data_IF_394474180616
#
_entry.id   IF_394474180616
#
_cell.length_a   1.000
_cell.length_b   1.000
_cell.length_c   1.000
_cell.angle_alpha   90.00
_cell.angle_beta   90.00
_cell.angle_gamma   90.00
#
_symmetry.space_group_name_H-M   'P 1'
#
loop_
_entity.id
_entity.type
_entity.pdbx_description
1 polymer ?
#
# COMPACT_ATOMS: atom_id res chain seq x y z
N UNK A 1 7.34 16.67 -13.64
CA UNK A 1 6.68 17.20 -15.21
C UNK A 1 5.21 16.68 -14.30
N UNK A 2 4.20 17.50 -14.97
CA UNK A 2 3.02 16.98 -14.67
C UNK A 2 2.57 16.43 -16.64
N UNK A 3 1.63 15.37 -16.44
CA UNK A 3 1.39 14.59 -17.79
C UNK A 3 0.09 14.60 -17.81
N UNK A 4 -0.89 14.65 -18.70
CA UNK A 4 -1.52 14.27 -19.32
C UNK A 4 -2.36 13.34 -20.10
N UNK A 5 -1.84 12.71 -20.63
CA UNK A 5 -1.56 11.76 -21.56
C UNK A 5 -0.58 10.58 -21.64
N UNK A 6 -1.01 9.48 -21.80
CA UNK A 6 -0.03 8.59 -21.90
C UNK A 6 1.05 8.61 -22.96
N UNK A 7 0.68 9.65 -24.13
CA UNK A 7 1.54 9.85 -25.15
C UNK A 7 2.85 10.78 -24.68
N UNK A 8 2.36 11.35 -23.49
CA UNK A 8 3.29 12.78 -23.00
C UNK A 8 3.58 12.12 -21.96
N UNK A 9 3.23 11.38 -21.27
CA UNK A 9 4.21 9.93 -20.04
C UNK A 9 5.96 9.53 -21.29
N UNK A 10 5.09 8.87 -21.98
CA UNK A 10 5.99 8.03 -22.88
C UNK A 10 7.06 8.98 -23.54
N UNK A 11 6.72 10.28 -24.07
CA UNK A 11 7.29 10.88 -24.46
C UNK A 11 8.66 11.53 -23.36
N UNK A 12 8.34 11.80 -22.15
CA UNK A 12 9.17 11.73 -21.37
C UNK A 12 10.24 10.70 -20.84
N UNK A 13 9.38 9.56 -20.60
CA UNK A 13 10.61 8.18 -20.69
C UNK A 13 11.47 8.29 -22.00
N UNK A 14 11.19 8.87 -22.99
CA UNK A 14 12.18 8.61 -24.58
C UNK A 14 13.34 9.40 -24.30
N UNK A 15 12.38 10.77 -23.62
CA UNK A 15 13.64 11.66 -23.62
C UNK A 15 14.93 11.47 -22.46
N UNK A 16 14.21 10.95 -21.19
CA UNK A 16 15.31 10.55 -20.35
C UNK A 16 16.01 9.29 -20.61
N UNK A 17 15.52 8.53 -21.72
CA UNK A 17 16.45 7.47 -22.18
C UNK A 17 17.20 8.09 -22.97
N UNK A 18 16.93 9.03 -23.73
CA UNK A 18 17.67 9.54 -24.71
C UNK A 18 18.80 10.58 -23.92
N UNK A 19 18.58 11.18 -22.98
CA UNK A 19 19.22 11.56 -21.83
C UNK A 19 20.60 10.83 -20.79
N UNK A 20 20.25 9.21 -20.57
CA UNK A 20 21.18 8.93 -20.17
C UNK A 20 22.60 8.73 -20.77
N UNK A 21 23.50 9.19 -19.83
CA UNK A 21 24.52 8.66 -20.09
C UNK A 21 24.92 7.15 -20.63
N UNK A 22 25.21 7.01 -21.32
CA UNK A 22 25.83 5.44 -21.76
C UNK A 22 27.45 5.19 -22.31
N UNK A 23 28.09 4.82 -21.40
CA UNK A 23 29.75 4.54 -21.86
C UNK A 23 29.33 3.09 -22.51
N UNK A 24 29.66 2.30 -23.27
CA UNK A 24 30.41 0.89 -23.79
C UNK A 24 31.22 0.57 -22.75
N UNK A 25 31.04 -0.98 -22.59
CA UNK A 25 32.23 -1.58 -22.08
C UNK A 25 32.21 -2.96 -23.11
N UNK A 26 33.31 -3.52 -22.91
CA UNK A 26 33.17 -4.64 -24.10
C UNK A 26 32.02 -5.55 -23.37
N UNK A 27 31.42 -5.93 -22.24
CA UNK A 27 30.73 -6.96 -22.00
C UNK A 27 29.19 -6.07 -22.33
N UNK A 28 28.85 -4.93 -22.51
CA UNK A 28 27.46 -4.16 -22.95
C UNK A 28 28.00 -2.72 -23.81
N UNK A 29 27.28 -2.87 -24.42
CA UNK A 29 27.54 -1.59 -25.43
C UNK A 29 26.79 -0.57 -25.18
N UNK A 30 25.03 -0.71 -24.41
CA UNK A 30 24.57 0.34 -24.19
C UNK A 30 23.50 0.26 -22.84
N UNK A 31 24.27 0.36 -21.99
CA UNK A 31 23.15 0.20 -20.45
C UNK A 31 24.16 -0.12 -19.39
N UNK A 32 25.11 -0.96 -19.51
CA UNK A 32 26.04 -1.23 -18.11
C UNK A 32 26.36 -0.56 -17.03
N UNK A 33 26.61 0.78 -16.79
CA UNK A 33 27.49 1.87 -16.13
C UNK A 33 25.96 3.10 -15.39
N UNK A 34 24.89 2.50 -15.36
CA UNK A 34 24.26 3.71 -14.40
C UNK A 34 23.16 2.51 -13.65
N UNK A 35 22.47 3.42 -12.59
CA UNK A 35 20.92 2.87 -12.20
C UNK A 35 19.90 4.29 -12.89
N UNK A 36 18.84 3.72 -13.56
CA UNK A 36 18.03 4.47 -14.33
C UNK A 36 16.71 4.25 -13.24
N UNK A 37 15.94 5.54 -12.62
CA UNK A 37 14.76 5.28 -11.87
C UNK A 37 13.90 6.31 -12.67
N UNK A 38 12.24 5.62 -13.12
CA UNK A 38 11.40 6.47 -13.79
C UNK A 38 10.31 5.94 -12.50
N UNK A 39 9.94 7.51 -12.05
CA UNK A 39 8.97 7.24 -11.19
C UNK A 39 8.02 8.00 -11.52
N UNK A 40 6.75 7.74 -11.71
CA UNK A 40 5.20 8.12 -11.91
C UNK A 40 4.28 8.48 -10.35
N UNK A 41 4.23 9.60 -10.41
CA UNK A 41 3.18 9.81 -9.15
C UNK A 41 1.90 10.03 -9.62
N UNK A 42 1.06 9.34 -8.94
CA UNK A 42 -0.37 8.96 -9.01
C UNK A 42 -1.00 9.83 -8.09
N UNK A 43 -2.05 10.67 -8.31
CA UNK A 43 -2.93 11.66 -7.64
C UNK A 43 -4.36 11.20 -7.90
N UNK A 44 -5.34 10.96 -6.95
CA UNK A 44 -6.17 10.36 -7.18
C UNK A 44 -7.59 11.50 -6.16
N UNK A 45 -8.27 11.97 -6.38
CA UNK A 45 -9.75 12.47 -5.78
C UNK A 45 -10.77 11.76 -6.18
N UNK A 46 -11.10 11.14 -5.22
CA UNK A 46 -12.58 10.77 -5.17
C UNK A 46 -14.12 11.07 -4.76
N UNK A 47 -14.94 11.27 -4.83
CA UNK A 47 -15.97 11.48 -3.77
C UNK A 47 -16.21 10.26 -2.60
N UNK A 48 -16.27 10.50 -1.28
CA UNK A 48 -16.78 9.56 -0.81
C UNK A 48 -18.10 9.42 -0.79
N UNK A 49 -18.86 8.40 -1.28
CA UNK A 49 -20.16 8.10 -0.90
C UNK A 49 -20.58 7.68 -0.18
N UNK A 50 -20.89 8.00 0.72
CA UNK A 50 -21.72 7.57 2.11
C UNK A 50 -22.00 6.16 1.90
N UNK A 51 -21.49 4.78 2.50
CA UNK A 51 -21.44 3.69 2.11
C UNK A 51 -23.38 3.53 2.07
N UNK A 52 -23.85 3.09 1.19
CA UNK A 52 -24.92 2.29 0.97
C UNK A 52 -24.82 0.74 1.87
N UNK A 53 -24.28 0.84 3.14
CA UNK A 53 -24.93 -0.31 4.02
C UNK A 53 -26.36 -0.20 3.93
N UNK A 54 -26.87 -1.03 3.15
CA UNK A 54 -27.85 -1.38 2.46
C UNK A 54 -28.91 -2.24 3.93
N UNK A 55 -29.04 -1.85 5.10
CA UNK A 55 -29.19 -2.77 5.94
C UNK A 55 -29.47 -1.70 7.13
N UNK A 56 -30.34 -1.12 7.19
CA UNK A 56 -31.19 -0.62 8.60
C UNK A 56 -31.85 0.57 8.10
N UNK A 57 -33.39 0.41 8.24
CA UNK A 57 -34.85 1.17 8.56
C UNK A 57 -34.79 2.50 8.12
N UNK A 58 -34.94 3.12 7.58
CA UNK A 58 -35.90 4.30 7.05
C UNK A 58 -36.29 5.00 8.73
N UNK A 59 -35.61 5.42 8.86
CA UNK A 59 -35.73 7.01 9.63
C UNK A 59 -34.92 8.01 9.09
N UNK A 60 -35.23 8.73 7.97
CA UNK A 60 -34.46 9.75 7.52
C UNK A 60 -35.49 11.18 8.01
N UNK A 61 -34.54 11.68 9.01
CA UNK A 61 -34.79 12.98 9.61
C UNK A 61 -33.21 13.70 9.59
N UNK A 62 -33.54 14.80 8.90
CA UNK A 62 -32.37 15.67 8.53
C UNK A 62 -31.02 15.42 7.80
N UNK A 63 -31.91 15.24 6.55
CA UNK A 63 -31.01 15.49 5.19
C UNK A 63 -30.67 16.88 5.24
N UNK A 64 -29.22 17.39 5.84
CA UNK A 64 -29.07 18.76 5.79
C UNK A 64 -27.28 18.69 5.51
N UNK A 65 -27.27 19.29 4.34
CA UNK A 65 -25.26 19.46 3.74
C UNK A 65 -25.45 18.02 3.46
N UNK A 66 -25.73 17.55 1.74
CA UNK A 66 -24.32 16.91 0.90
C UNK A 66 -22.95 17.54 0.74
N UNK A 67 -22.17 17.28 2.08
CA UNK A 67 -21.19 18.30 1.37
C UNK A 67 -20.40 16.64 0.61
N UNK A 68 -20.17 16.54 -0.57
CA UNK A 68 -19.66 15.93 -1.25
C UNK A 68 -18.27 15.40 -1.11
N UNK A 69 -17.96 14.55 0.11
CA UNK A 69 -16.97 14.11 0.56
C UNK A 69 -15.77 14.17 -0.62
N UNK A 70 -14.22 14.59 -0.62
CA UNK A 70 -13.18 14.18 -1.35
C UNK A 70 -12.19 13.36 -0.39
N UNK A 71 -11.60 11.89 -0.74
CA UNK A 71 -10.57 11.60 -0.70
C UNK A 71 -9.27 11.58 -1.55
N UNK A 72 -8.23 12.33 -1.44
CA UNK A 72 -6.91 12.08 -2.17
C UNK A 72 -6.26 10.90 -1.88
N UNK A 73 -6.10 10.43 -3.02
CA UNK A 73 -5.32 8.91 -2.75
C UNK A 73 -3.95 9.54 -3.35
N UNK A 74 -2.96 8.11 -2.74
CA UNK A 74 -1.68 9.00 -3.95
C UNK A 74 -0.79 7.68 -3.93
N UNK A 75 -0.48 6.77 -4.94
CA UNK A 75 0.36 6.12 -5.39
C UNK A 75 1.69 6.69 -6.12
N UNK A 76 2.60 5.76 -6.12
CA UNK A 76 4.07 6.13 -6.38
C UNK A 76 4.50 4.91 -7.29
N UNK A 77 4.75 4.53 -8.28
CA UNK A 77 5.47 3.55 -9.03
C UNK A 77 6.68 4.05 -9.05
N UNK A 78 7.46 3.08 -8.64
CA UNK A 78 9.20 3.41 -9.32
C UNK A 78 9.51 2.17 -10.31
N UNK A 79 9.86 2.62 -11.49
CA UNK A 79 10.64 1.57 -12.68
C UNK A 79 12.07 1.87 -12.48
N UNK A 80 12.61 0.97 -11.97
CA UNK A 80 14.28 0.88 -11.88
C UNK A 80 14.94 -0.50 -12.90
N UNK A 81 15.59 0.25 -13.15
CA UNK A 81 16.82 -0.13 -14.29
C UNK A 81 18.15 0.12 -13.37
N UNK A 82 18.86 -1.35 -13.10
CA UNK A 82 19.97 -1.13 -12.04
C UNK A 82 21.02 -1.26 -13.30
N UNK A 83 22.46 -0.92 -12.96
CA UNK A 83 23.60 -1.42 -13.38
C UNK A 83 23.68 -2.66 -13.40
N UNK A 84 24.65 -2.91 -14.50
CA UNK A 84 24.91 -4.28 -14.20
C UNK A 84 25.66 -4.92 -13.22
N UNK A 85 25.56 -5.95 -12.70
CA UNK A 85 25.73 -6.73 -11.66
C UNK A 85 27.27 -7.54 -11.47
N UNK A 86 28.03 -6.97 -12.64
CA UNK A 86 29.45 -7.81 -12.86
C UNK A 86 30.56 -7.42 -11.94
N UNK A 87 31.18 -7.90 -11.78
CA UNK A 87 32.29 -7.86 -11.09
C UNK A 87 33.16 -6.74 -11.74
N UNK A 88 33.91 -5.91 -11.17
CA UNK A 88 34.85 -4.99 -11.95
C UNK A 88 35.83 -5.75 -12.96
N UNK A 89 36.74 -6.91 -11.65
CA UNK A 89 37.96 -7.61 -12.65
C UNK A 89 37.11 -8.38 -13.96
N UNK A 90 35.81 -8.75 -13.95
CA UNK A 90 35.49 -9.59 -15.45
C UNK A 90 35.20 -8.02 -16.47
N UNK A 91 35.27 -6.74 -16.50
CA UNK A 91 35.09 -5.70 -17.56
C UNK A 91 36.51 -5.35 -17.91
N UNK A 92 37.38 -5.94 -17.33
CA UNK A 92 39.20 -5.03 -18.08
C UNK A 92 39.12 -4.21 -18.40
N UNK A 93 38.42 -3.23 -17.14
CA UNK A 93 38.31 -1.65 -17.20
C UNK A 93 39.57 -1.24 -16.35
N UNK A 94 40.51 0.11 -17.42
CA UNK A 94 41.93 0.60 -16.26
C UNK A 94 41.50 1.98 -15.90
N UNK A 95 42.00 2.87 -15.42
CA UNK A 95 42.05 3.92 -15.21
C UNK A 95 40.79 4.76 -14.86
N UNK A 96 40.36 6.03 -15.21
CA UNK A 96 39.38 6.70 -14.99
C UNK A 96 37.84 5.54 -15.25
N UNK A 97 38.34 4.59 -15.91
CA UNK A 97 36.77 4.11 -16.20
C UNK A 97 36.90 2.78 -15.28
N UNK A 98 38.25 2.71 -14.17
CA UNK A 98 38.27 1.58 -13.28
C UNK A 98 37.38 2.63 -11.77
N UNK A 99 37.93 3.62 -11.78
CA UNK A 99 37.18 4.33 -11.17
C UNK A 99 35.62 4.79 -10.99
N UNK A 100 35.00 4.65 -11.59
CA UNK A 100 33.80 5.05 -12.43
C UNK A 100 33.18 4.25 -12.14
N UNK A 101 33.15 2.31 -12.46
CA UNK A 101 33.18 1.55 -12.34
C UNK A 101 32.71 0.93 -10.40
N UNK A 102 33.50 1.48 -9.91
CA UNK A 102 33.75 1.25 -8.60
C UNK A 102 32.69 2.16 -7.86
N UNK A 103 32.57 3.38 -8.75
CA UNK A 103 31.57 3.95 -8.02
C UNK A 103 29.95 3.55 -8.28
N UNK A 104 29.52 2.91 -9.58
CA UNK A 104 28.89 2.53 -9.49
C UNK A 104 28.36 1.13 -9.00
N UNK A 105 29.71 0.30 -8.96
CA UNK A 105 29.19 -0.95 -7.95
C UNK A 105 28.90 -0.80 -6.36
N UNK A 106 29.34 0.23 -6.22
CA UNK A 106 29.21 1.22 -4.31
C UNK A 106 27.37 0.83 -4.73
N UNK A 107 26.69 1.42 -5.28
CA UNK A 107 25.39 1.37 -5.05
C UNK A 107 24.74 0.33 -5.36
N UNK A 108 24.99 -0.93 -6.16
CA UNK A 108 24.86 -2.35 -5.79
C UNK A 108 25.49 -3.03 -4.58
N UNK A 109 26.23 -2.64 -3.93
CA UNK A 109 27.32 -3.50 -2.89
C UNK A 109 26.33 -2.69 -1.85
N UNK A 110 25.33 -1.59 -1.66
CA UNK A 110 25.10 -0.88 -0.22
C UNK A 110 23.62 -1.89 -1.08
N UNK A 111 23.26 -1.45 -1.87
CA UNK A 111 22.08 -1.73 -1.80
C UNK A 111 21.55 -3.67 -1.65
N UNK A 112 22.89 -4.38 -1.96
CA UNK A 112 23.17 -6.03 -1.30
C UNK A 112 23.46 -6.11 0.46
N UNK A 113 24.15 -5.20 1.10
CA UNK A 113 24.11 -5.18 2.64
C UNK A 113 22.43 -4.52 2.78
N UNK A 114 21.75 -4.06 2.06
CA UNK A 114 20.13 -3.61 2.81
C UNK A 114 19.24 -4.88 2.69
N UNK A 115 19.33 -5.41 1.24
CA UNK A 115 18.90 -6.86 1.25
C UNK A 115 19.30 -7.88 2.24
N UNK A 116 20.31 -7.90 2.34
CA UNK A 116 20.72 -8.68 3.75
C UNK A 116 20.46 -8.58 5.20
N UNK A 117 20.66 -7.67 5.32
CA UNK A 117 20.00 -6.71 6.57
C UNK A 117 18.58 -7.20 6.64
N UNK A 118 17.58 -7.05 6.15
CA UNK A 118 16.19 -6.86 5.84
C UNK A 118 15.65 -8.88 5.64
N UNK A 119 16.83 -9.22 4.84
CA UNK A 119 15.75 -10.71 4.32
C UNK A 119 17.00 -11.82 5.59
N UNK A 120 17.77 -11.25 5.78
CA UNK A 120 18.06 -12.42 7.50
C UNK A 120 17.21 -12.30 8.44
N UNK A 121 16.32 -13.41 8.92
CA UNK A 121 15.48 -13.37 10.11
C UNK A 121 16.45 -13.89 11.20
N UNK A 122 18.01 -14.26 11.54
CA UNK A 122 18.52 -14.29 12.35
C UNK A 122 19.40 -13.57 12.78
N UNK A 123 19.85 -12.31 12.05
CA UNK A 123 20.62 -11.26 12.14
C UNK A 123 19.25 -9.78 11.93
N UNK A 124 18.11 -9.92 12.33
CA UNK A 124 17.38 -8.78 12.54
C UNK A 124 17.97 -7.47 13.31
N UNK A 125 18.77 -7.22 12.37
CA UNK A 125 20.08 -5.84 12.14
C UNK A 125 18.87 -4.76 12.99
N UNK A 126 19.56 -3.79 13.72
CA UNK A 126 18.33 -2.99 14.42
C UNK A 126 18.46 -1.61 13.33
N UNK A 127 19.79 -1.42 12.92
CA UNK A 127 19.93 -0.75 11.67
C UNK A 127 20.06 -1.01 10.60
N UNK A 128 19.35 -0.21 9.80
CA UNK A 128 19.11 -0.77 7.95
C UNK A 128 20.36 -0.02 7.37
N UNK A 129 21.30 -0.38 6.38
CA UNK A 129 22.33 1.07 6.26
C UNK A 129 21.84 1.65 4.88
N UNK A 130 20.58 2.34 4.88
CA UNK A 130 19.70 2.76 3.84
C UNK A 130 20.93 3.92 2.90
N UNK A 131 21.41 4.67 4.11
CA UNK A 131 21.93 5.93 4.45
C UNK A 131 23.36 5.54 2.91
N UNK A 132 24.07 4.58 3.12
CA UNK A 132 25.35 4.21 2.37
C UNK A 132 25.59 4.28 0.85
N UNK A 133 24.38 4.44 0.36
CA UNK A 133 24.00 5.02 -1.34
C UNK A 133 22.89 5.51 -1.22
N UNK A 134 23.12 6.70 -2.27
CA UNK A 134 21.84 7.50 -2.68
C UNK A 134 20.83 6.79 -3.53
N UNK A 135 20.81 5.49 -3.90
CA UNK A 135 20.27 4.66 -4.57
C UNK A 135 19.44 4.01 -3.32
N UNK A 136 19.88 3.17 -2.15
CA UNK A 136 19.15 2.50 -1.68
C UNK A 136 18.49 3.27 -0.05
N UNK A 137 19.20 5.24 -0.11
CA UNK A 137 18.15 5.93 -0.16
C UNK A 137 16.48 6.38 -0.84
N UNK A 138 17.09 5.80 -1.99
CA UNK A 138 15.69 6.45 -2.87
C UNK A 138 15.01 5.33 -2.80
N UNK A 139 15.33 4.25 -2.90
CA UNK A 139 14.45 2.96 -2.62
C UNK A 139 14.14 2.40 -1.26
N UNK A 140 14.19 3.33 -0.02
CA UNK A 140 14.07 2.51 1.15
C UNK A 140 12.32 2.22 1.54
N UNK A 141 11.97 2.67 0.55
CA UNK A 141 10.30 2.53 0.35
C UNK A 141 9.87 1.38 0.03
N UNK A 142 10.69 0.56 -1.05
CA UNK A 142 10.52 -0.20 -2.08
C UNK A 142 11.28 -1.89 -1.18
N UNK A 143 12.09 -1.30 0.11
CA UNK A 143 12.73 -2.53 0.65
C UNK A 143 12.71 -2.43 2.21
N UNK A 144 11.44 -3.14 2.60
CA UNK A 144 10.89 -3.10 3.88
C UNK A 144 10.24 -2.03 4.66
N UNK A 145 9.59 -1.05 3.29
CA UNK A 145 9.02 0.19 3.71
C UNK A 145 7.71 0.13 3.77
N UNK A 146 6.55 1.29 2.73
CA UNK A 146 5.70 1.19 2.56
C UNK A 146 5.44 1.16 0.51
N UNK A 147 5.43 -0.25 0.48
CA UNK A 147 5.68 -0.43 -1.12
C UNK A 147 5.02 -2.16 -1.59
N UNK A 148 4.51 -1.93 -2.43
CA UNK A 148 4.54 -3.45 -3.26
C UNK A 148 5.95 -3.29 -4.42
N UNK A 149 6.58 -4.42 -3.69
CA UNK A 149 7.86 -4.59 -4.66
C UNK A 149 7.86 -5.70 -5.24
N UNK A 150 8.63 -5.53 -6.74
CA UNK A 150 8.66 -6.93 -7.26
C UNK A 150 10.08 -6.68 -8.19
N UNK A 151 10.93 -7.51 -7.95
CA UNK A 151 12.12 -8.06 -8.49
C UNK A 151 12.57 -8.65 -9.47
N UNK A 152 12.98 -7.98 -10.77
CA UNK A 152 13.12 -9.20 -12.05
C UNK A 152 14.61 -9.45 -11.68
N UNK A 153 15.18 -11.03 -11.77
CA UNK A 153 16.57 -11.22 -12.04
C UNK A 153 16.28 -11.65 -13.05
N UNK A 154 17.16 -10.63 -14.16
CA UNK A 154 17.32 -10.87 -15.48
C UNK A 154 18.93 -11.93 -15.42
N UNK A 155 19.14 -13.32 -15.86
CA UNK A 155 20.05 -14.14 -15.75
C UNK A 155 20.46 -14.12 -17.15
N UNK A 156 21.58 -14.81 -17.87
CA UNK A 156 22.00 -15.27 -18.74
C UNK A 156 22.36 -17.04 -18.74
N UNK A 157 21.56 -17.82 -19.88
CA UNK A 157 21.71 -19.32 -20.06
C UNK A 157 23.42 -19.70 -20.40
N UNK A 158 24.23 -19.05 -21.03
CA UNK A 158 25.47 -19.41 -21.17
C UNK A 158 26.45 -19.58 -19.64
N UNK A 159 26.92 -21.06 -20.34
CA UNK A 159 28.16 -21.38 -19.37
C UNK A 159 29.24 -20.88 -18.63
N UNK A 160 29.65 -19.57 -19.75
CA UNK A 160 30.58 -18.43 -19.58
C UNK A 160 30.14 -17.78 -18.59
N UNK A 161 29.02 -17.39 -17.75
CA UNK A 161 27.93 -16.56 -17.58
C UNK A 161 27.41 -17.26 -16.03
N UNK A 162 27.99 -18.85 -15.79
CA UNK A 162 27.57 -19.59 -14.71
C UNK A 162 27.49 -18.85 -13.38
N UNK A 163 28.71 -18.10 -12.85
CA UNK A 163 29.11 -17.82 -11.59
C UNK A 163 28.22 -16.33 -11.73
N UNK A 164 27.78 -15.63 -12.31
CA UNK A 164 27.45 -14.43 -12.59
C UNK A 164 25.59 -14.77 -12.42
N UNK A 165 25.01 -15.66 -13.01
CA UNK A 165 23.78 -16.19 -13.09
C UNK A 165 23.94 -16.73 -11.15
N UNK A 166 24.60 -17.41 -11.15
CA UNK A 166 24.78 -17.69 -9.34
C UNK A 166 24.89 -16.86 -8.68
N UNK A 167 25.51 -15.78 -8.84
CA UNK A 167 25.48 -14.66 -7.70
C UNK A 167 24.11 -13.90 -7.92
N UNK A 168 23.46 -13.37 -8.87
CA UNK A 168 21.66 -13.07 -9.14
C UNK A 168 20.96 -13.96 -8.75
N UNK A 169 20.83 -15.34 -8.82
CA UNK A 169 19.90 -15.77 -8.55
C UNK A 169 20.48 -15.85 -6.51
N UNK A 170 21.40 -15.90 -6.27
CA UNK A 170 21.38 -15.70 -4.82
C UNK A 170 20.92 -14.65 -4.19
N UNK A 171 21.24 -13.41 -4.95
CA UNK A 171 20.82 -12.27 -4.38
C UNK A 171 19.14 -12.29 -4.55
N UNK A 172 18.84 -12.67 -5.31
CA UNK A 172 17.00 -12.41 -5.79
C UNK A 172 16.53 -13.25 -4.25
N UNK A 173 17.21 -14.41 -3.98
CA UNK A 173 16.51 -15.15 -2.71
C UNK A 173 16.81 -14.67 -1.78
N UNK A 174 18.09 -14.09 -1.25
CA UNK A 174 18.08 -12.90 -0.40
C UNK A 174 16.82 -11.99 -0.44
N UNK A 175 16.54 -10.93 -1.41
CA UNK A 175 15.61 -10.29 -1.68
C UNK A 175 14.09 -10.75 -1.52
N UNK A 176 13.56 -11.59 -2.40
CA UNK A 176 12.55 -12.84 -1.76
C UNK A 176 12.17 -12.77 -0.03
N UNK A 177 13.01 -12.68 0.81
CA UNK A 177 12.57 -13.14 2.08
C UNK A 177 12.29 -11.80 2.68
N UNK A 178 12.54 -10.89 2.07
CA UNK A 178 12.07 -9.38 2.42
C UNK A 178 10.72 -9.31 2.78
N UNK A 179 9.78 -8.49 4.03
CA UNK A 179 8.60 -8.41 4.04
C UNK A 179 8.67 -6.90 3.93
N UNK A 180 7.20 -6.49 3.34
CA UNK A 180 7.12 -4.70 3.27
C UNK A 180 5.63 -4.70 4.04
N UNK A 181 5.70 -3.50 4.43
CA UNK A 181 4.34 -3.26 5.19
C UNK A 181 3.44 -2.08 4.68
N UNK A 182 2.89 -2.63 3.63
CA UNK A 182 2.23 -1.79 2.69
C UNK A 182 0.79 -1.51 3.09
N UNK A 183 0.62 0.07 3.10
CA UNK A 183 -0.54 0.66 3.42
C UNK A 183 -1.02 2.01 2.27
N UNK A 184 -2.29 2.01 2.18
CA UNK A 184 -2.80 2.84 1.61
C UNK A 184 -2.45 4.60 1.86
N UNK A 185 -1.93 4.63 0.81
CA UNK A 185 -1.22 6.05 1.32
C UNK A 185 -2.69 7.33 1.14
N UNK A 186 -3.29 7.62 1.93
CA UNK A 186 -4.31 8.47 2.03
C UNK A 186 -3.84 9.85 2.77
N UNK A 187 -4.55 10.70 2.27
CA UNK A 187 -4.30 11.89 2.71
C UNK A 187 -4.29 12.18 4.51
N UNK A 188 -3.74 13.11 5.56
CA UNK A 188 -4.27 12.65 6.33
C UNK A 188 -5.49 13.78 6.98
N UNK A 189 -5.76 14.50 6.56
CA UNK A 189 -7.14 15.08 6.55
C UNK A 189 -7.84 14.81 6.17
N UNK A 190 -8.24 13.73 5.21
CA UNK A 190 -9.22 12.99 4.15
C UNK A 190 -9.46 11.89 5.91
N UNK A 191 -8.11 11.34 6.28
CA UNK A 191 -8.00 10.40 7.26
C UNK A 191 -8.57 10.89 8.22
N UNK A 192 -8.89 12.01 9.18
CA UNK A 192 -8.77 12.54 10.37
C UNK A 192 -10.50 13.10 10.01
N UNK A 193 -10.69 13.37 8.42
CA UNK A 193 -12.53 13.59 8.62
C UNK A 193 -13.11 12.39 9.01
N UNK A 194 -12.80 11.39 7.89
CA UNK A 194 -13.31 10.28 8.54
C UNK A 194 -13.50 9.14 9.36
N UNK A 195 -12.31 9.50 10.73
CA UNK A 195 -12.62 9.54 11.84
C UNK A 195 -13.11 10.15 12.93
N UNK A 196 -13.10 11.52 12.60
CA UNK A 196 -14.02 11.89 12.99
C UNK A 196 -15.53 12.18 13.36
N UNK A 197 -16.26 11.70 11.61
CA UNK A 197 -17.62 11.34 11.35
C UNK A 197 -17.46 10.07 11.75
N UNK A 198 -16.81 9.27 11.84
CA UNK A 198 -17.54 8.18 12.59
C UNK A 198 -17.69 8.38 14.18
N UNK A 199 -16.74 8.67 15.00
CA UNK A 199 -17.02 9.25 16.22
C UNK A 199 -18.32 10.20 16.34
N UNK A 200 -18.65 10.76 15.32
CA UNK A 200 -19.98 12.04 15.44
C UNK A 200 -20.86 11.18 15.34
N UNK A 201 -20.77 9.84 13.89
CA UNK A 201 -21.89 9.61 14.30
C UNK A 201 -22.19 8.50 15.30
N UNK A 202 -21.10 7.94 16.05
CA UNK A 202 -21.11 7.02 17.00
C UNK A 202 -21.88 7.71 18.61
N UNK A 203 -21.39 8.56 18.81
CA UNK A 203 -22.07 9.65 19.53
C UNK A 203 -23.63 10.44 19.27
N UNK A 204 -24.04 10.40 18.17
CA UNK A 204 -25.29 10.84 17.31
C UNK A 204 -26.10 9.59 17.90
N UNK A 205 -25.87 8.60 17.48
CA UNK A 205 -26.24 6.92 18.19
C UNK A 205 -26.57 7.15 19.32
N UNK A 206 -25.45 7.43 19.80
CA UNK A 206 -25.59 7.22 21.60
C UNK A 206 -26.59 7.99 21.67
N UNK A 207 -26.05 9.47 22.30
CA UNK A 207 -27.23 10.48 21.91
C UNK A 207 -28.87 10.06 21.90
N UNK A 208 -29.36 9.16 20.72
CA UNK A 208 -30.66 8.93 20.01
C UNK A 208 -30.67 7.55 20.91
N UNK A 209 -30.03 6.75 21.69
CA UNK A 209 -30.21 5.55 23.02
C UNK A 209 -30.77 6.01 23.52
N UNK A 210 -30.02 7.61 25.01
CA UNK A 210 -30.70 8.28 25.84
C UNK A 210 -31.86 9.19 25.47
N UNK A 211 -31.77 9.69 24.32
CA UNK A 211 -32.95 10.66 24.22
C UNK A 211 -34.83 9.34 24.05
N UNK A 212 -34.37 8.35 23.20
CA UNK A 212 -35.42 7.40 23.29
C UNK A 212 -35.75 6.56 24.25
N UNK A 213 -34.61 6.74 25.38
CA UNK A 213 -34.72 5.84 26.81
C UNK A 213 -34.22 4.62 26.78
N UNK A 214 -33.59 3.91 25.61
CA UNK A 214 -33.04 2.61 25.15
C UNK A 214 -31.85 2.38 26.52
N UNK A 215 -30.96 3.60 26.55
CA UNK A 215 -30.09 3.66 27.34
C UNK A 215 -30.13 4.57 28.41
N UNK A 216 -29.96 4.10 29.71
CA UNK A 216 -30.13 5.34 31.11
C UNK A 216 -29.02 5.16 31.85
N UNK A 217 -28.84 6.54 32.53
CA UNK A 217 -27.70 6.13 33.58
C UNK A 217 -28.59 5.97 34.99
N UNK A 218 -28.10 5.43 36.26
CA UNK A 218 -28.57 5.03 37.25
C UNK A 218 -28.10 6.14 38.32
N UNK A 219 -28.42 5.69 39.51
CA UNK A 219 -28.31 7.29 40.08
C UNK A 219 -26.92 6.85 40.91
N UNK A 220 -26.31 5.80 40.54
CA UNK A 220 -24.60 5.55 40.82
C UNK A 220 -23.20 5.88 39.81
N UNK A 221 -24.25 6.80 38.68
CA UNK A 221 -23.79 7.15 37.06
C UNK A 221 -23.26 5.41 36.59
N UNK A 222 -23.97 4.15 36.90
CA UNK A 222 -23.61 3.08 35.97
C UNK A 222 -24.73 3.09 34.57
N UNK A 223 -24.14 2.89 33.16
CA UNK A 223 -24.90 2.95 32.27
C UNK A 223 -25.66 1.76 32.40
N UNK A 224 -26.96 2.07 31.43
CA UNK A 224 -27.87 0.42 32.05
C UNK A 224 -28.51 0.77 30.80
N UNK A 225 -29.04 -1.02 29.88
CA UNK A 225 -30.15 -1.06 28.96
C UNK A 225 -31.56 -0.66 30.10
N UNK A 226 -32.67 0.00 29.32
CA UNK A 226 -33.89 0.31 29.83
C UNK A 226 -34.65 -1.07 29.78
N UNK A 227 -35.18 -1.86 30.45
CA UNK A 227 -35.50 -3.21 31.28
C UNK A 227 -36.73 -3.03 30.75
N UNK A 228 -37.60 -1.94 30.79
CA UNK A 228 -38.63 -2.06 29.80
C UNK A 228 -38.64 -1.99 28.21
N UNK A 229 -37.56 -1.08 27.42
CA UNK A 229 -37.41 -1.93 26.03
C UNK A 229 -36.70 -3.01 25.81
N UNK A 230 -36.05 -3.58 26.89
CA UNK A 230 -35.77 -4.89 26.26
C UNK A 230 -36.93 -5.96 26.19
N UNK A 231 -37.60 -5.61 27.81
CA UNK A 231 -38.71 -6.39 27.74
C UNK A 231 -39.79 -6.26 26.35
N UNK A 232 -39.57 -5.04 26.17
CA UNK A 232 -40.63 -4.22 24.87
C UNK A 232 -40.18 -5.50 23.22
N UNK A 233 -38.59 -5.49 23.17
CA UNK A 233 -38.25 -5.86 22.16
C UNK A 233 -38.19 -7.42 22.31
N UNK A 234 -38.13 -8.16 23.52
CA UNK A 234 -38.30 -9.70 22.90
C UNK A 234 -39.86 -9.51 23.07
N UNK A 235 -40.55 -9.02 23.53
CA UNK A 235 -42.08 -9.03 23.49
C UNK A 235 -42.46 -9.01 22.15
N UNK A 236 -41.85 -7.96 20.89
CA UNK A 236 -42.18 -7.54 19.45
C UNK A 236 -41.44 -8.80 18.87
N UNK A 237 -40.37 -9.30 19.02
CA UNK A 237 -40.18 -10.52 18.59
C UNK A 237 -40.63 -11.93 18.69
N UNK A 238 -41.56 -11.73 19.93
CA UNK A 238 -42.22 -13.06 20.15
C UNK A 238 -43.57 -12.68 19.51
N UNK A 239 -44.35 -11.45 19.21
CA UNK A 239 -45.41 -11.27 18.62
C UNK A 239 -45.00 -11.95 17.38
N UNK A 240 -44.03 -11.45 16.41
CA UNK A 240 -43.64 -11.45 15.09
C UNK A 240 -43.32 -13.41 14.60
N UNK A 241 -42.95 -13.54 15.56
CA UNK A 241 -42.90 -15.51 15.66
C UNK A 241 -44.03 -15.84 15.71
N UNK A 242 -45.08 -15.32 16.27
CA UNK A 242 -46.80 -15.80 16.36
C UNK A 242 -47.44 -15.49 15.31
N UNK A 243 -47.18 -13.74 14.52
CA UNK A 243 -47.94 -13.55 12.96
C UNK A 243 -47.11 -14.93 12.73
N UNK A 244 -46.23 -15.23 12.20
CA UNK A 244 -45.69 -15.65 11.32
C UNK A 244 -46.51 -17.31 11.21
N UNK A 245 -46.23 -17.76 12.82
CA UNK A 245 -47.39 -18.97 12.74
C UNK A 245 -48.42 -19.31 12.84
N UNK A 246 -48.70 -17.92 13.22
CA UNK A 246 -50.68 -17.83 12.60
C UNK A 246 -50.84 -17.73 11.15
N UNK A 247 -49.85 -16.83 10.03
CA UNK A 247 -50.11 -16.94 8.64
C UNK A 247 -49.79 -18.32 8.22
N UNK A 248 -48.85 -19.24 8.53
CA UNK A 248 -48.18 -20.52 8.30
C UNK A 248 -49.89 -21.44 8.67
N UNK A 249 -50.76 -21.38 9.62
CA UNK A 249 -52.08 -21.80 9.49
C UNK A 249 -53.08 -21.90 9.22
N UNK A 250 -53.11 -20.65 8.78
CA UNK A 250 -54.20 -19.67 8.20
C UNK A 250 -53.78 -20.45 6.21
N UNK A 251 -52.64 -20.59 5.87
CA UNK A 251 -52.37 -20.81 4.73
C UNK A 251 -52.68 -22.58 4.77
N UNK A 252 -52.58 -23.42 5.25
CA UNK A 252 -53.02 -24.55 5.44
C UNK A 252 -54.49 -24.83 5.97
N UNK A 253 -55.11 -23.75 6.13
CA UNK A 253 -56.97 -23.83 6.57
C UNK A 253 -57.50 -23.46 5.11
N UNK A 254 -56.69 -22.79 4.15
CA UNK A 254 -57.37 -22.31 3.16
C UNK A 254 -57.26 -23.33 1.52
N UNK A 255 -55.86 -24.45 2.19
CA UNK A 255 -55.80 -25.19 1.29
C UNK A 255 -56.49 -26.33 1.47
#
# INVERSE_FOLDING_TARGET
RTVSSAVEMMQCLKLGALSRTTASTQMNVQSSRSHAIFTIHLCQVRVCSADNNDNMTDNRLVAESEINEFETLTAKFHFVDLAGSERLKRTGATGDRAKEGISINCGLLALGNVISALGDRSKRSTHVPYRDSKLTRLLQDSLGGNSQTMMIACISPSDRDFMETLNTLKYANRARNIKNKVMVNQDRASQQISALRTEIARLQMELMEYRTGKRVVGEDGVEGINDLVHENSMLQTENNNLRVRVKAMQETIDA
#
